data_IF_690402917513
#
_entry.id   IF_690402917513
#
_cell.length_a   1.000
_cell.length_b   1.000
_cell.length_c   1.000
_cell.angle_alpha   90.00
_cell.angle_beta   90.00
_cell.angle_gamma   90.00
#
_symmetry.space_group_name_H-M   'P 1'
#
loop_
_entity.id
_entity.type
_entity.pdbx_description
1 polymer ?
#
# COMPACT_ATOMS: atom_id res chain seq x y z
N UNK A 1 -2.06 -22.37 -10.69
CA UNK A 1 -1.03 -21.38 -10.60
C UNK A 1 0.29 -22.01 -10.06
N UNK A 2 1.62 -21.69 -11.02
CA UNK A 2 2.82 -22.22 -10.41
C UNK A 2 3.12 -21.06 -9.25
N UNK A 3 3.24 -21.94 -8.11
CA UNK A 3 4.19 -20.93 -7.17
C UNK A 3 5.74 -20.85 -7.10
N UNK A 4 6.28 -19.47 -7.07
CA UNK A 4 7.73 -19.56 -7.33
C UNK A 4 8.15 -18.93 -5.90
N UNK A 5 8.97 -19.06 -5.96
CA UNK A 5 10.11 -18.44 -4.66
C UNK A 5 9.67 -16.60 -4.88
N UNK A 6 10.20 -16.43 -3.26
CA UNK A 6 10.15 -14.89 -3.18
C UNK A 6 11.18 -14.58 -4.07
N UNK A 7 10.71 -13.05 -4.55
CA UNK A 7 11.99 -12.51 -5.00
C UNK A 7 12.30 -11.18 -4.80
N UNK A 8 11.80 -10.97 -3.13
CA UNK A 8 12.26 -9.94 -2.21
C UNK A 8 13.59 -10.61 -1.63
N UNK A 9 14.50 -9.72 -1.43
CA UNK A 9 15.92 -10.01 -0.31
C UNK A 9 14.98 -10.75 0.82
N UNK A 10 15.41 -10.92 1.58
CA UNK A 10 14.94 -11.51 3.05
C UNK A 10 16.64 -11.94 3.72
N UNK A 11 17.12 -11.17 5.08
CA UNK A 11 18.17 -11.38 5.41
C UNK A 11 17.14 -11.37 6.99
N UNK A 12 17.98 -12.36 8.02
CA UNK A 12 17.64 -12.23 9.25
C UNK A 12 18.91 -12.44 9.92
N UNK A 13 18.90 -11.28 10.57
CA UNK A 13 20.03 -11.10 11.97
C UNK A 13 19.68 -12.27 12.77
N UNK A 14 20.34 -13.31 12.65
CA UNK A 14 20.70 -14.32 13.81
C UNK A 14 21.03 -14.13 14.98
N UNK A 15 21.43 -12.85 15.68
CA UNK A 15 21.78 -12.08 17.41
C UNK A 15 20.24 -11.51 17.53
N UNK A 16 19.67 -11.00 16.64
CA UNK A 16 18.86 -9.70 17.26
C UNK A 16 17.42 -10.61 16.74
N UNK A 17 17.13 -11.42 15.70
CA UNK A 17 16.10 -11.63 15.23
C UNK A 17 15.03 -11.03 14.31
N UNK A 18 16.10 -9.50 13.49
CA UNK A 18 15.22 -8.34 12.60
C UNK A 18 15.76 -9.19 11.30
N UNK A 19 14.38 -8.90 10.89
CA UNK A 19 14.01 -9.29 9.47
C UNK A 19 14.38 -8.21 8.48
N UNK A 20 15.12 -7.90 7.73
CA UNK A 20 15.13 -7.45 6.10
C UNK A 20 14.98 -6.71 5.26
N UNK A 21 13.83 -6.40 4.61
CA UNK A 21 14.44 -6.89 3.53
C UNK A 21 14.38 -5.11 2.44
N UNK A 22 15.53 -5.21 1.85
CA UNK A 22 16.15 -3.89 0.76
C UNK A 22 17.16 -3.16 1.81
N UNK A 23 16.44 -2.25 2.23
CA UNK A 23 17.14 -0.87 3.24
C UNK A 23 16.24 -0.65 4.46
N UNK A 24 14.85 -1.79 4.65
CA UNK A 24 14.15 -1.29 5.55
C UNK A 24 13.99 -3.03 6.53
N UNK A 25 13.98 -2.62 7.62
CA UNK A 25 13.24 -3.39 9.45
C UNK A 25 11.96 -4.05 8.65
N UNK A 26 12.08 -5.21 9.02
CA UNK A 26 10.22 -5.84 8.16
C UNK A 26 10.16 -6.39 9.41
N UNK A 27 8.20 -6.58 9.79
CA UNK A 27 7.86 -7.85 10.37
C UNK A 27 7.00 -8.88 10.14
N UNK A 28 7.33 -10.28 10.03
CA UNK A 28 6.88 -11.26 9.32
C UNK A 28 5.32 -11.91 10.03
N UNK A 29 4.29 -11.22 10.19
CA UNK A 29 3.51 -11.12 10.55
C UNK A 29 2.25 -12.11 9.59
N UNK A 30 1.40 -12.75 10.17
CA UNK A 30 0.42 -13.85 9.90
C UNK A 30 -0.70 -12.39 9.36
N UNK A 31 -1.03 -12.88 7.99
CA UNK A 31 -2.33 -12.44 7.78
C UNK A 31 -3.46 -12.13 8.89
N UNK A 32 -4.28 -13.26 9.38
CA UNK A 32 -5.18 -12.99 9.92
C UNK A 32 -4.67 -12.29 11.53
N UNK A 33 -3.75 -12.43 11.87
CA UNK A 33 -3.29 -11.58 13.29
C UNK A 33 -3.69 -10.35 12.66
N UNK A 34 -3.05 -9.74 11.61
CA UNK A 34 -2.90 -8.57 11.27
C UNK A 34 -4.91 -7.67 10.89
N UNK A 35 -5.32 -8.34 10.18
CA UNK A 35 -6.51 -8.41 9.76
C UNK A 35 -7.61 -8.05 10.97
N UNK A 36 -7.78 -9.87 11.72
CA UNK A 36 -7.59 -9.71 13.34
C UNK A 36 -7.83 -8.00 13.87
N UNK A 37 -6.74 -7.80 14.26
CA UNK A 37 -6.67 -6.22 14.96
C UNK A 37 -7.17 -5.28 13.86
N UNK A 38 -7.30 -5.16 12.72
CA UNK A 38 -7.74 -4.14 11.75
C UNK A 38 -9.11 -4.36 12.26
N UNK A 39 -10.04 -5.57 12.09
CA UNK A 39 -11.59 -5.36 12.64
C UNK A 39 -11.48 -5.53 14.39
N UNK A 40 -11.02 -5.70 15.11
CA UNK A 40 -11.06 -5.58 16.29
C UNK A 40 -10.97 -4.05 16.47
N UNK A 41 -10.52 -3.42 16.21
CA UNK A 41 -10.07 -1.81 15.88
C UNK A 41 -11.42 -1.06 15.79
N UNK A 42 -11.55 -1.82 14.24
CA UNK A 42 -12.54 -0.70 13.42
C UNK A 42 -14.14 -0.93 14.09
N UNK A 43 -14.38 -2.21 15.00
CA UNK A 43 -15.24 -2.34 15.78
C UNK A 43 -15.76 -1.84 16.90
N UNK A 44 -14.54 -0.86 17.49
CA UNK A 44 -15.02 0.12 18.90
C UNK A 44 -14.93 1.60 17.86
N UNK A 45 -14.03 2.17 17.20
CA UNK A 45 -14.33 3.35 16.58
C UNK A 45 -14.58 3.30 15.63
N UNK A 46 -15.65 2.74 14.56
CA UNK A 46 -16.03 3.00 13.51
C UNK A 46 -15.24 3.34 12.34
N UNK A 47 -15.46 2.96 11.19
CA UNK A 47 -15.06 2.83 10.17
C UNK A 47 -14.23 4.16 9.69
N UNK A 48 -14.77 5.48 9.62
CA UNK A 48 -14.67 6.44 9.19
C UNK A 48 -13.67 7.45 9.87
N UNK A 49 -13.29 6.74 11.14
CA UNK A 49 -12.28 7.43 12.43
C UNK A 49 -11.28 6.59 12.74
N UNK A 50 -11.64 5.10 12.03
CA UNK A 50 -10.31 4.58 11.71
C UNK A 50 -9.50 4.40 10.48
N UNK A 51 -10.29 4.93 9.40
CA UNK A 51 -9.76 5.35 8.31
C UNK A 51 -9.16 6.50 8.13
N UNK A 52 -9.74 7.65 8.64
CA UNK A 52 -8.83 8.62 8.80
C UNK A 52 -6.83 8.20 9.51
N UNK A 53 -7.56 7.67 10.83
CA UNK A 53 -5.98 7.60 11.23
C UNK A 53 -4.79 6.36 10.39
N UNK A 54 -5.41 5.50 10.16
CA UNK A 54 -4.68 4.98 9.27
C UNK A 54 -4.19 5.60 7.57
N UNK A 55 -5.16 6.44 7.16
CA UNK A 55 -4.54 7.37 6.29
C UNK A 55 -3.54 8.11 6.70
N UNK A 56 -3.55 8.76 8.10
CA UNK A 56 -2.40 9.24 8.53
C UNK A 56 -0.69 9.27 8.47
N UNK A 57 -1.33 7.79 9.44
CA UNK A 57 -0.07 6.55 9.66
C UNK A 57 0.11 6.17 8.56
N UNK A 58 -0.41 5.55 7.51
CA UNK A 58 0.05 4.75 5.91
C UNK A 58 0.27 5.94 5.19
N UNK A 59 0.03 7.39 5.21
CA UNK A 59 0.96 8.42 4.34
C UNK A 59 2.30 8.55 4.92
N UNK A 60 2.62 8.39 5.94
CA UNK A 60 3.92 8.84 6.88
C UNK A 60 4.91 7.66 6.54
N UNK A 61 4.11 5.95 6.52
CA UNK A 61 4.91 4.76 6.08
C UNK A 61 5.62 4.82 4.91
N UNK A 62 4.72 5.36 4.07
CA UNK A 62 4.66 4.99 2.18
C UNK A 62 5.98 6.30 1.72
N UNK A 63 5.71 7.55 2.62
CA UNK A 63 6.55 8.30 2.28
C UNK A 63 8.18 8.14 2.80
N UNK A 64 8.13 7.89 4.28
CA UNK A 64 9.79 6.94 3.88
C UNK A 64 9.79 5.80 3.54
N UNK A 65 8.93 4.73 3.55
CA UNK A 65 9.71 3.73 2.19
C UNK A 65 10.18 4.23 1.03
N UNK A 66 8.95 4.55 0.63
CA UNK A 66 9.83 5.48 -0.74
C UNK A 66 11.31 5.83 -0.72
N UNK A 67 11.28 6.95 0.26
CA UNK A 67 12.97 7.87 0.19
C UNK A 67 13.65 6.70 0.56
N UNK A 68 13.93 5.31 1.46
CA UNK A 68 14.68 4.60 1.42
C UNK A 68 14.81 3.35 0.16
N UNK A 69 14.12 3.64 -0.60
CA UNK A 69 14.19 2.68 -1.46
C UNK A 69 14.25 3.38 -2.77
N UNK A 70 14.10 4.68 -2.81
CA UNK A 70 14.31 5.38 -3.97
C UNK A 70 16.31 5.49 -3.66
N UNK A 71 16.24 5.55 -2.18
CA UNK A 71 18.12 5.57 -2.14
C UNK A 71 18.57 4.56 -1.91
N UNK A 72 18.43 3.40 -1.61
CA UNK A 72 19.23 1.88 -2.06
C UNK A 72 18.93 1.70 -2.93
N UNK A 73 17.84 1.72 -4.14
CA UNK A 73 18.12 1.25 -5.80
C UNK A 73 18.69 2.12 -6.33
N UNK A 74 18.76 3.57 -6.19
CA UNK A 74 18.79 4.57 -7.23
C UNK A 74 17.72 4.84 -8.00
N UNK A 75 16.49 4.98 -7.52
CA UNK A 75 15.27 4.76 -8.65
C UNK A 75 14.75 6.74 -8.35
N UNK A 76 14.03 6.71 -9.34
CA UNK A 76 13.76 8.32 -8.84
C UNK A 76 11.82 8.49 -10.75
N UNK A 77 11.49 9.10 -9.69
CA UNK A 77 9.64 9.50 -10.74
C UNK A 77 8.93 8.28 -10.96
N UNK A 78 8.73 7.64 -11.83
CA UNK A 78 7.68 6.58 -11.66
C UNK A 78 7.99 4.93 -11.42
N UNK A 79 9.14 5.43 -11.42
CA UNK A 79 10.57 4.06 -11.42
C UNK A 79 10.07 3.61 -10.10
N UNK A 80 10.09 4.70 -8.66
CA UNK A 80 9.86 4.38 -7.44
C UNK A 80 8.44 3.76 -6.96
N UNK A 81 7.62 4.54 -7.42
CA UNK A 81 5.99 3.79 -7.78
C UNK A 81 5.63 2.64 -8.06
N UNK A 82 6.08 2.32 -9.48
CA UNK A 82 6.62 1.40 -9.60
C UNK A 82 6.86 -0.03 -8.60
N UNK A 83 8.17 0.47 -8.47
CA UNK A 83 8.89 -0.54 -7.25
C UNK A 83 7.64 -0.44 -5.97
N UNK A 84 7.38 0.42 -5.68
CA UNK A 84 6.39 0.50 -4.55
C UNK A 84 5.42 -0.56 -4.62
N UNK A 85 5.00 -0.48 -6.04
CA UNK A 85 3.36 -1.50 -6.02
C UNK A 85 3.77 -2.87 -5.89
N UNK A 86 5.35 -2.88 -6.91
CA UNK A 86 5.51 -4.44 -6.88
C UNK A 86 6.43 -4.89 -5.29
N UNK A 87 6.64 -4.45 -4.53
CA UNK A 87 6.96 -4.94 -2.84
C UNK A 87 5.73 -4.68 -2.09
N UNK A 88 4.87 -4.22 -2.45
CA UNK A 88 3.56 -4.20 -1.85
C UNK A 88 3.18 -5.77 -2.29
N UNK A 89 2.94 -5.82 -3.47
CA UNK A 89 2.28 -7.30 -3.86
C UNK A 89 3.36 -8.37 -3.34
N UNK A 90 4.57 -7.88 -3.05
CA UNK A 90 5.49 -9.79 -3.54
C UNK A 90 5.67 -9.74 -1.54
N UNK A 91 5.00 -8.64 -0.98
CA UNK A 91 5.13 -8.99 0.56
C UNK A 91 3.57 -8.99 0.78
N UNK A 92 2.97 -9.56 -0.14
CA UNK A 92 1.36 -10.49 -0.21
C UNK A 92 0.17 -9.48 0.54
N UNK A 93 0.33 -8.38 0.48
CA UNK A 93 -0.86 -7.73 0.47
C UNK A 93 -2.07 -7.68 -0.75
N UNK A 94 -1.42 -8.16 -1.64
CA UNK A 94 -2.57 -8.31 -2.99
C UNK A 94 -1.47 -8.58 -4.29
N UNK A 95 -1.78 -8.15 -5.39
CA UNK A 95 -1.28 -7.81 -6.87
C UNK A 95 -1.91 -6.52 -6.86
N UNK A 96 -0.92 -5.67 -6.74
CA UNK A 96 -1.39 -4.04 -7.43
C UNK A 96 -0.81 -3.99 -9.07
N UNK A 97 -1.41 -3.69 -9.80
CA UNK A 97 -1.09 -2.95 -11.32
C UNK A 97 -1.57 -1.50 -11.53
N UNK A 98 -0.46 -0.48 -11.81
CA UNK A 98 -1.10 0.72 -12.32
C UNK A 98 -1.71 0.70 -13.42
N UNK A 99 -2.75 1.30 -13.79
CA UNK A 99 -3.36 1.86 -14.44
C UNK A 99 -2.95 2.61 -15.44
N UNK A 100 -3.08 4.30 -14.52
CA UNK A 100 -2.73 5.24 -15.26
C UNK A 100 -1.46 6.06 -14.12
N UNK A 101 -0.81 6.60 -14.73
CA UNK A 101 0.23 7.18 -13.85
C UNK A 101 0.06 9.00 -14.30
N UNK A 102 0.51 10.41 -13.82
CA UNK A 102 0.86 11.23 -14.43
C UNK A 102 1.78 12.28 -13.81
N UNK A 103 3.15 12.43 -13.30
CA UNK A 103 3.14 13.09 -11.97
C UNK A 103 3.16 14.48 -12.05
N UNK A 104 3.04 15.08 -13.91
CA UNK A 104 3.51 16.52 -13.83
C UNK A 104 1.90 16.74 -13.53
N UNK A 105 1.06 16.12 -13.44
CA UNK A 105 -0.62 16.17 -12.79
C UNK A 105 -1.04 15.67 -11.38
N UNK A 106 -0.24 15.04 -10.81
CA UNK A 106 -0.14 14.66 -9.06
C UNK A 106 -1.65 13.51 -9.56
N UNK A 107 -1.52 12.85 -11.08
CA UNK A 107 -2.73 11.44 -10.67
C UNK A 107 -2.39 10.01 -10.91
N UNK A 108 -2.78 9.36 -10.17
CA UNK A 108 -2.11 7.52 -10.70
C UNK A 108 -3.84 7.05 -10.63
N UNK A 109 -3.60 5.85 -10.88
CA UNK A 109 -5.36 4.83 -10.87
C UNK A 109 -4.30 3.29 -10.67
N UNK A 110 -4.89 2.62 -9.72
CA UNK A 110 -4.35 1.36 -9.25
C UNK A 110 -5.47 0.67 -9.07
N UNK A 111 -5.17 -0.93 -9.64
CA UNK A 111 -6.03 -1.96 -9.26
C UNK A 111 -5.44 -2.65 -8.38
N UNK A 112 -6.45 -3.18 -7.75
CA UNK A 112 -5.68 -4.27 -6.42
C UNK A 112 -6.67 -5.70 -6.98
N UNK A 113 -6.14 -6.69 -7.38
CA UNK A 113 -6.20 -7.95 -7.06
C UNK A 113 -6.00 -8.73 -5.83
N UNK A 114 -7.00 -9.82 -5.78
CA UNK A 114 -6.52 -10.64 -4.54
C UNK A 114 -6.08 -10.05 -3.06
N UNK A 115 -6.68 -8.84 -2.54
CA UNK A 115 -6.69 -8.52 -1.41
C UNK A 115 -6.58 -9.08 -0.21
N UNK A 116 -5.51 -8.82 0.71
CA UNK A 116 -5.20 -9.64 1.72
C UNK A 116 -6.61 -9.34 2.69
N UNK A 117 -6.88 -8.22 2.91
CA UNK A 117 -7.82 -7.89 3.61
C UNK A 117 -9.84 -8.63 3.04
N UNK A 118 -9.53 -8.45 1.73
CA UNK A 118 -10.88 -9.38 0.75
C UNK A 118 -11.24 -10.72 1.24
N UNK A 119 -9.74 -11.34 0.92
CA UNK A 119 -9.86 -12.55 1.66
C UNK A 119 -10.17 -13.21 2.81
N UNK A 120 -10.29 -12.59 3.79
CA UNK A 120 -10.62 -12.30 5.13
C UNK A 120 -11.97 -12.53 5.50
N UNK A 121 -12.07 -10.64 5.30
CA UNK A 121 -13.39 -9.99 5.33
C UNK A 121 -14.80 -11.06 4.50
N UNK A 122 -14.60 -10.97 3.39
CA UNK A 122 -15.30 -11.72 2.58
C UNK A 122 -16.08 -10.48 1.59
N UNK A 123 -17.37 -11.24 0.89
CA UNK A 123 -17.88 -10.04 0.38
C UNK A 123 -19.42 -9.15 1.49
N UNK A 124 -19.03 -8.19 2.11
CA UNK A 124 -19.22 -7.44 3.01
C UNK A 124 -20.10 -5.99 2.90
N UNK A 125 -20.52 -5.95 1.14
CA UNK A 125 -21.18 -4.88 0.74
C UNK A 125 -20.64 -3.58 1.54
N UNK A 126 -19.13 -3.42 1.36
CA UNK A 126 -18.54 -2.02 1.60
C UNK A 126 -16.85 -2.35 1.17
N UNK A 127 -16.01 -1.08 1.29
CA UNK A 127 -15.14 -1.05 1.05
C UNK A 127 -14.15 -1.24 2.24
N UNK A 128 -13.25 -1.90 2.42
CA UNK A 128 -12.20 -2.86 3.53
C UNK A 128 -10.87 -2.32 3.40
N UNK A 129 -10.09 -2.25 2.23
CA UNK A 129 -9.36 -1.79 1.59
C UNK A 129 -8.57 -0.31 1.83
N UNK A 130 -9.24 0.70 2.61
CA UNK A 130 -9.16 1.89 2.28
C UNK A 130 -7.90 2.28 3.25
N UNK A 131 -7.69 1.38 3.71
CA UNK A 131 -6.04 1.69 4.72
C UNK A 131 -5.17 2.23 3.52
N UNK A 132 -4.96 1.61 2.20
CA UNK A 132 -4.15 2.05 1.30
C UNK A 132 -3.85 3.23 0.50
N UNK A 133 -4.86 3.93 0.67
CA UNK A 133 -5.47 5.57 0.32
C UNK A 133 -4.14 6.16 0.86
N UNK A 134 -4.51 5.97 2.41
CA UNK A 134 -2.68 6.80 2.36
C UNK A 134 -1.78 6.58 2.18
N UNK A 135 -1.26 5.63 1.50
CA UNK A 135 -0.06 4.65 1.54
C UNK A 135 0.18 5.24 -0.33
N UNK A 136 -1.32 5.30 -0.92
CA UNK A 136 -0.73 6.02 -2.58
C UNK A 136 -0.12 7.02 -2.60
N UNK A 137 -1.01 8.06 -1.68
CA UNK A 137 -0.83 9.95 -1.73
C UNK A 137 0.60 10.29 -0.93
N UNK A 138 1.09 9.34 0.00
CA UNK A 138 2.12 9.04 0.47
C UNK A 138 3.35 9.13 -0.17
N UNK A 139 3.34 7.97 -0.83
CA UNK A 139 4.01 7.54 -2.08
C UNK A 139 4.43 8.39 -3.16
N UNK A 140 2.84 8.75 -4.00
CA UNK A 140 2.71 10.10 -5.05
C UNK A 140 3.67 11.18 -4.70
N UNK A 141 3.06 11.70 -3.19
CA UNK A 141 3.45 13.03 -2.59
C UNK A 141 4.94 13.06 -2.38
N UNK A 142 5.46 11.67 -1.77
CA UNK A 142 7.14 11.73 -1.65
C UNK A 142 8.25 11.88 -2.98
N UNK A 143 7.49 11.01 -3.83
CA UNK A 143 8.15 11.31 -5.43
C UNK A 143 8.11 12.89 -6.14
N UNK A 144 6.76 13.39 -5.99
CA UNK A 144 6.44 15.11 -5.94
C UNK A 144 7.80 15.37 -5.28
N UNK A 145 7.63 15.82 -3.71
CA UNK A 145 8.55 16.22 -3.54
C UNK A 145 10.14 16.27 -3.90
N UNK A 146 10.50 14.63 -4.05
CA UNK A 146 11.87 14.84 -4.47
C UNK A 146 12.23 15.22 -6.41
N UNK A 147 11.25 15.37 -6.86
CA UNK A 147 10.93 16.12 -8.20
C UNK A 147 11.21 17.76 -7.71
N UNK A 148 11.03 18.20 -6.29
CA UNK A 148 10.79 19.63 -6.45
C UNK A 148 9.77 20.32 -6.80
N UNK A 149 8.42 19.07 -6.96
CA UNK A 149 6.74 19.77 -6.88
C UNK A 149 6.12 19.75 -5.86
N UNK A 150 5.66 21.17 -5.43
CA UNK A 150 4.85 21.73 -4.53
C UNK A 150 3.21 20.76 -4.54
N UNK A 151 3.14 19.95 -5.80
CA UNK A 151 1.74 19.89 -5.45
C UNK A 151 1.63 18.60 -4.48
N UNK A 152 0.35 18.45 -3.79
CA UNK A 152 -0.11 17.43 -2.99
C UNK A 152 -1.40 16.84 -3.49
N UNK A 153 -1.29 15.42 -2.93
CA UNK A 153 -2.50 14.56 -3.45
C UNK A 153 -3.06 14.12 -2.44
N UNK A 154 -4.24 13.10 -2.42
CA UNK A 154 -4.97 12.68 -1.82
C UNK A 154 -5.51 11.40 -2.52
N UNK A 155 -5.62 10.40 -1.67
CA UNK A 155 -6.21 8.87 -2.61
C UNK A 155 -7.68 8.37 -2.37
N UNK A 156 -8.42 8.31 -2.30
CA UNK A 156 -9.57 7.23 -2.41
C UNK A 156 -9.77 5.91 -2.87
N UNK A 157 -10.58 5.09 -2.61
CA UNK A 157 -10.86 3.64 -3.45
C UNK A 157 -11.93 4.44 -3.72
N UNK A 158 -12.45 3.72 -4.98
CA UNK A 158 -13.60 3.66 -5.86
C UNK A 158 -14.37 3.12 -5.42
N UNK A 159 -13.75 1.51 -5.80
CA UNK A 159 -14.61 0.39 -5.09
C UNK A 159 -13.63 -0.80 -4.74
N UNK A 160 -14.46 -1.54 -4.23
CA UNK A 160 -13.49 -2.42 -4.10
C UNK A 160 -13.90 -4.08 -3.77
N UNK A 161 -13.38 -5.02 -3.87
CA UNK A 161 -13.63 -6.81 -4.32
C UNK A 161 -14.86 -7.36 -2.93
N UNK A 162 -14.71 -6.46 -1.99
CA UNK A 162 -15.79 -6.68 -0.70
C UNK A 162 -16.83 -6.16 -1.41
N UNK A 163 -17.18 -5.26 -2.39
CA UNK A 163 -18.61 -4.83 -2.59
C UNK A 163 -19.47 -5.59 -3.50
N UNK A 164 -20.51 -5.83 -3.91
CA UNK A 164 -21.27 -6.82 -5.13
C UNK A 164 -20.51 -5.88 -6.21
N UNK A 165 -21.04 -6.84 -6.88
CA UNK A 165 -20.43 -6.78 -8.22
C UNK A 165 -19.10 -6.58 -9.23
N UNK A 166 -18.10 -6.05 -7.81
CA UNK A 166 -16.45 -6.23 -7.93
C UNK A 166 -15.71 -7.45 -7.66
N UNK A 167 -14.74 -7.81 -8.18
CA UNK A 167 -13.85 -9.11 -8.27
C UNK A 167 -12.55 -8.84 -7.67
N UNK A 168 -12.21 -6.77 -7.43
CA UNK A 168 -10.98 -6.25 -7.86
C UNK A 168 -11.11 -4.95 -6.91
N UNK A 169 -10.31 -4.80 -6.89
CA UNK A 169 -10.44 -2.83 -6.04
C UNK A 169 -9.87 -1.73 -7.10
N UNK A 170 -10.42 -0.52 -7.34
CA UNK A 170 -9.87 0.22 -7.64
C UNK A 170 -9.50 1.47 -7.04
N UNK A 171 -8.57 1.93 -7.02
CA UNK A 171 -7.85 3.39 -6.36
C UNK A 171 -7.93 4.10 -7.23
N UNK A 172 -7.93 5.86 -6.63
CA UNK A 172 -7.57 7.24 -7.66
C UNK A 172 -6.09 7.83 -6.80
N UNK A 173 -5.35 8.08 -7.42
CA UNK A 173 -4.88 9.63 -6.42
C UNK A 173 -5.05 10.85 -7.21
N UNK A 174 -4.87 11.94 -6.33
CA UNK A 174 -5.14 13.11 -7.22
C UNK A 174 -5.28 14.52 -6.60
N UNK A 175 -4.73 15.29 -7.12
CA UNK A 175 -4.52 16.71 -7.10
C UNK A 175 -5.62 16.87 -5.20
N UNK A 176 -4.94 17.87 -4.46
CA UNK A 176 -5.78 18.13 -3.23
C UNK A 176 -6.40 19.47 -4.04
#
# INVERSE_FOLDING_TARGET
MAKIAPQLPIEVDSETGVWTSDALPMLYVPRHFFVNNHMGIEEVLGAEAYAEILYKAGYKSAWHWCEKEAECHGLEGVAVFEHYMKRLSQRGWGLFKIQDIDLDKGTASVKLEHSAFVYVYGKVGRKVDYMFTGWFAGAMDQILQARGSSLRTVAEQVYGGSEEGHDDGLFIVKPL
#
